data_IF_166536267801
#
_entry.id   IF_166536267801
#
_cell.length_a   1.000
_cell.length_b   1.000
_cell.length_c   1.000
_cell.angle_alpha   90.00
_cell.angle_beta   90.00
_cell.angle_gamma   90.00
#
_symmetry.space_group_name_H-M   'P 1'
#
loop_
_entity.id
_entity.type
_entity.pdbx_description
1 polymer ?
#
# COMPACT_ATOMS: atom_id res chain seq x y z
N UNK A 1 44.03 -6.35 -0.63
CA UNK A 1 43.02 -6.14 0.18
C UNK A 1 42.07 -5.19 -0.57
N UNK A 2 40.72 -5.61 -1.08
CA UNK A 2 39.61 -4.47 -1.78
C UNK A 2 39.14 -4.16 -0.75
N UNK A 3 38.90 -2.57 -0.14
CA UNK A 3 38.01 -2.45 0.80
C UNK A 3 36.75 -2.44 0.14
N UNK A 4 35.70 -3.68 0.52
CA UNK A 4 34.18 -3.25 0.09
C UNK A 4 33.69 -2.13 0.38
N UNK A 5 33.56 -1.09 -1.02
CA UNK A 5 32.20 -0.02 -0.42
C UNK A 5 31.17 -0.59 -0.25
N UNK A 6 31.19 -0.21 0.84
CA UNK A 6 29.66 0.44 1.53
C UNK A 6 29.17 1.23 0.83
N UNK A 7 27.79 0.62 0.46
CA UNK A 7 26.65 1.58 0.05
C UNK A 7 26.76 2.70 0.78
N UNK A 8 26.48 3.75 0.63
CA UNK A 8 26.60 4.53 1.29
C UNK A 8 24.66 5.30 1.77
N UNK A 9 24.15 5.10 3.01
CA UNK A 9 22.71 5.54 2.94
C UNK A 9 22.18 6.96 2.11
N UNK A 10 21.18 7.05 1.93
CA UNK A 10 20.64 8.41 1.05
C UNK A 10 21.34 9.50 2.03
N UNK A 11 21.33 10.53 1.20
CA UNK A 11 21.65 11.81 2.37
C UNK A 11 20.30 12.21 2.35
N UNK A 12 20.04 13.08 4.04
CA UNK A 12 19.08 13.49 4.69
C UNK A 12 17.84 14.26 3.64
N UNK A 13 16.82 13.61 3.82
CA UNK A 13 15.68 14.44 2.59
C UNK A 13 15.24 13.37 1.26
N UNK A 14 15.90 12.41 0.86
CA UNK A 14 15.64 11.24 -0.31
C UNK A 14 14.65 10.38 0.23
N UNK A 15 13.33 9.87 -0.32
CA UNK A 15 13.41 9.02 -0.42
C UNK A 15 14.05 7.54 -0.22
N UNK A 16 13.30 6.21 0.34
CA UNK A 16 14.17 5.28 0.06
C UNK A 16 13.41 4.71 -1.18
N UNK A 17 14.26 3.98 -2.00
CA UNK A 17 13.44 2.90 -3.82
C UNK A 17 12.49 1.79 -2.86
N UNK A 18 11.81 1.61 -1.52
CA UNK A 18 11.33 0.63 -0.76
C UNK A 18 10.49 1.18 -0.23
N UNK A 19 9.30 0.95 -1.04
CA UNK A 19 7.71 1.61 -0.86
C UNK A 19 6.36 0.51 -0.63
N UNK A 20 5.58 0.19 0.04
CA UNK A 20 4.48 -0.33 0.30
C UNK A 20 3.47 0.20 -0.95
N UNK A 21 2.40 -0.51 -1.22
CA UNK A 21 1.07 -0.38 -1.74
C UNK A 21 0.20 -1.45 -0.98
N UNK A 22 -0.62 -0.51 -0.41
CA UNK A 22 -1.77 -1.39 0.54
C UNK A 22 -3.57 -1.04 -0.19
N UNK A 23 -3.75 -2.36 -0.97
CA UNK A 23 -5.13 -2.16 -1.43
C UNK A 23 -6.13 -2.60 -0.19
N UNK A 24 -7.08 -1.21 0.18
CA UNK A 24 -7.91 -1.42 1.36
C UNK A 24 -9.51 -1.49 0.50
N UNK A 25 -9.96 -2.10 1.05
CA UNK A 25 -11.24 -3.25 0.56
C UNK A 25 -12.40 -3.47 1.82
N UNK A 26 -13.16 -3.20 1.24
CA UNK A 26 -14.61 -4.44 1.90
C UNK A 26 -14.46 -6.05 1.79
N UNK A 27 -15.14 -6.38 2.65
CA UNK A 27 -15.84 -7.50 2.70
C UNK A 27 -16.68 -7.93 1.37
N UNK A 28 -17.08 -7.25 0.65
CA UNK A 28 -17.96 -7.05 -0.84
C UNK A 28 -16.76 -6.81 -1.67
N UNK A 29 -15.34 -6.66 -1.81
CA UNK A 29 -14.50 -6.28 -2.93
C UNK A 29 -14.61 -4.74 -3.35
N UNK A 30 -15.08 -3.91 -2.50
CA UNK A 30 -15.27 -2.72 -2.65
C UNK A 30 -13.55 -2.22 -2.80
N UNK A 31 -12.89 -1.03 -2.94
CA UNK A 31 -11.77 -0.74 -3.36
C UNK A 31 -11.68 0.59 -2.86
N UNK A 32 -11.08 1.00 -2.11
CA UNK A 32 -10.87 2.81 -1.35
C UNK A 32 -9.96 2.95 -2.11
N UNK A 33 -10.18 4.10 -3.19
CA UNK A 33 -9.13 4.96 -4.14
C UNK A 33 -9.04 5.74 -3.86
N UNK A 34 -7.41 7.06 -3.79
CA UNK A 34 -7.83 8.22 -3.48
C UNK A 34 -7.55 8.89 -4.71
N UNK A 35 -7.63 10.26 -4.77
CA UNK A 35 -7.03 10.69 -6.13
C UNK A 35 -5.84 11.85 -5.42
N UNK A 36 -4.65 11.79 -5.93
CA UNK A 36 -3.59 13.18 -5.56
C UNK A 36 -3.86 13.98 -5.68
N UNK A 37 -3.82 14.89 -4.99
CA UNK A 37 -4.04 16.59 -5.15
C UNK A 37 -3.03 16.66 -6.16
N UNK A 38 -3.16 18.41 -6.62
CA UNK A 38 -2.18 19.41 -7.31
C UNK A 38 -2.61 19.35 -8.95
N UNK A 39 -3.85 19.46 -9.36
CA UNK A 39 -4.17 19.91 -10.57
C UNK A 39 -3.85 19.10 -12.04
N UNK A 40 -3.21 18.32 -11.89
CA UNK A 40 -2.94 17.31 -13.18
C UNK A 40 -4.03 16.24 -12.99
N UNK A 41 -3.97 15.14 -14.18
CA UNK A 41 -4.64 14.28 -14.75
C UNK A 41 -5.03 13.65 -12.94
N UNK A 42 -6.43 12.99 -13.14
CA UNK A 42 -7.04 12.79 -11.82
C UNK A 42 -6.30 11.15 -11.58
N UNK A 43 -5.28 10.99 -11.44
CA UNK A 43 -3.94 9.77 -10.40
C UNK A 43 -4.96 9.04 -9.08
N UNK A 44 -6.31 8.39 -9.55
CA UNK A 44 -6.58 7.46 -8.62
C UNK A 44 -5.41 6.45 -8.03
N UNK A 45 -5.59 6.03 -6.89
CA UNK A 45 -4.54 4.59 -6.53
C UNK A 45 -4.95 4.16 -5.23
N UNK A 46 -4.47 3.10 -4.93
CA UNK A 46 -4.57 3.01 -3.14
C UNK A 46 -3.53 3.67 -2.78
N UNK A 47 -3.64 3.30 -1.62
CA UNK A 47 -2.39 4.01 -0.65
C UNK A 47 -1.06 3.52 -0.88
N UNK A 48 -0.37 4.32 -1.15
CA UNK A 48 1.39 4.07 -1.28
C UNK A 48 2.23 5.02 -0.55
N UNK A 49 3.25 4.04 -0.43
CA UNK A 49 4.37 5.17 0.44
C UNK A 49 5.78 4.47 0.61
N UNK A 50 6.88 5.50 1.01
CA UNK A 50 7.82 4.69 1.12
C UNK A 50 8.62 4.39 2.95
N UNK A 51 9.33 3.65 2.72
CA UNK A 51 9.93 3.59 4.29
C UNK A 51 10.73 4.37 4.34
N UNK A 52 10.48 5.22 6.07
CA UNK A 52 11.25 6.33 6.26
C UNK A 52 12.57 5.91 6.62
N UNK A 53 13.11 4.77 6.72
CA UNK A 53 14.47 4.38 7.24
C UNK A 53 14.82 2.88 6.62
N UNK A 54 16.03 2.62 6.16
CA UNK A 54 16.49 0.79 5.59
C UNK A 54 15.51 0.24 6.44
N UNK A 55 16.07 0.40 7.83
CA UNK A 55 15.05 -0.79 8.76
C UNK A 55 13.69 -0.73 9.11
N UNK A 56 13.21 -0.40 8.31
CA UNK A 56 11.49 0.14 8.99
C UNK A 56 11.08 -0.85 8.37
N UNK A 57 10.00 -1.45 9.23
CA UNK A 57 9.65 -3.27 8.42
C UNK A 57 8.55 -2.88 7.45
N UNK A 58 8.13 -3.51 6.15
CA UNK A 58 7.06 -2.91 5.41
C UNK A 58 5.61 -3.10 6.30
N UNK A 59 5.68 -3.91 7.14
CA UNK A 59 4.39 -3.68 7.65
C UNK A 59 4.00 -2.24 8.47
N UNK A 60 4.76 -1.67 9.36
CA UNK A 60 4.59 -0.47 10.10
C UNK A 60 4.99 0.46 8.93
N UNK A 61 5.62 0.02 7.79
CA UNK A 61 5.15 1.70 7.10
C UNK A 61 3.40 1.36 6.03
N UNK A 62 3.44 0.37 6.02
CA UNK A 62 1.87 0.11 5.86
C UNK A 62 0.98 0.74 6.42
N UNK A 63 1.27 0.56 7.52
CA UNK A 63 0.42 1.32 8.74
C UNK A 63 0.68 2.43 8.99
N UNK A 64 1.74 3.18 9.39
CA UNK A 64 2.36 4.62 8.83
C UNK A 64 1.32 5.50 7.71
N UNK A 65 1.32 4.75 6.59
CA UNK A 65 1.02 5.18 5.28
C UNK A 65 -0.54 5.10 5.30
N UNK A 66 -1.39 3.99 5.67
CA UNK A 66 -2.76 4.01 5.86
C UNK A 66 -3.48 5.49 6.64
N UNK A 67 -2.71 5.19 7.87
CA UNK A 67 -3.06 6.44 8.67
C UNK A 67 -2.63 7.85 8.18
N UNK A 68 -1.69 8.15 7.88
CA UNK A 68 -1.23 9.38 7.42
C UNK A 68 -2.16 9.58 6.38
N UNK A 69 -2.38 8.94 5.32
CA UNK A 69 -3.07 9.18 3.68
C UNK A 69 -4.69 8.91 3.68
N UNK A 70 -5.11 7.99 4.75
CA UNK A 70 -6.57 8.14 5.08
C UNK A 70 -7.28 8.30 6.31
N UNK A 71 -6.68 8.10 7.13
CA UNK A 71 -7.21 8.42 8.71
C UNK A 71 -7.41 7.27 9.22
N UNK A 72 -7.60 5.92 8.52
CA UNK A 72 -7.82 4.56 8.84
C UNK A 72 -6.91 4.04 9.97
N UNK A 73 -6.93 3.66 11.12
CA UNK A 73 -6.16 2.93 11.71
C UNK A 73 -6.52 1.30 11.63
N UNK A 74 -5.15 0.60 10.63
CA UNK A 74 -4.99 -0.13 10.65
C UNK A 74 -4.97 -1.80 10.92
N UNK A 75 -4.71 -1.31 12.58
CA UNK A 75 -4.97 -2.18 14.04
C UNK A 75 -6.57 -1.94 14.42
N UNK A 76 -7.48 -1.00 13.65
CA UNK A 76 -8.64 -1.38 14.36
C UNK A 76 -9.28 -3.01 15.04
N UNK A 77 -10.10 -2.49 15.34
CA UNK A 77 -10.97 -4.10 15.63
C UNK A 77 -11.86 -4.30 14.13
N UNK A 78 -11.81 -5.18 13.99
CA UNK A 78 -12.41 -5.72 12.36
C UNK A 78 -11.87 -5.33 11.45
N UNK A 79 -10.71 -4.93 11.10
CA UNK A 79 -9.74 -4.39 9.89
C UNK A 79 -7.90 -5.66 10.09
N UNK A 80 -8.02 -5.98 8.75
CA UNK A 80 -7.05 -7.24 9.14
C UNK A 80 -6.51 -6.29 7.71
N UNK A 81 -4.78 -6.43 8.37
CA UNK A 81 -3.78 -5.80 7.55
C UNK A 81 -3.20 -7.23 6.77
N UNK A 82 -3.00 -7.37 5.74
CA UNK A 82 -1.75 -9.11 5.27
C UNK A 82 -1.19 -8.43 4.37
N UNK A 83 -0.05 -9.19 4.45
CA UNK A 83 1.07 -8.92 3.83
C UNK A 83 0.38 -10.48 2.74
N UNK A 84 0.51 -9.95 1.47
CA UNK A 84 0.59 -10.80 0.38
C UNK A 84 2.07 -11.53 -0.26
N UNK A 85 3.09 -11.13 0.38
CA UNK A 85 4.17 -11.76 -0.05
C UNK A 85 4.21 -11.68 -1.28
N UNK A 86 3.99 -10.71 -1.70
CA UNK A 86 4.02 -10.12 -3.21
C UNK A 86 4.93 -9.09 -3.38
N UNK A 87 5.93 -8.58 -4.90
CA UNK A 87 6.94 -7.33 -4.42
C UNK A 87 6.53 -7.15 -6.31
N UNK A 88 6.70 -5.44 -6.40
CA UNK A 88 6.73 -4.90 -8.01
C UNK A 88 8.48 -4.26 -7.72
N UNK A 89 8.74 -4.29 -8.92
CA UNK A 89 10.00 -3.72 -9.49
C UNK A 89 9.55 -2.52 -10.62
N UNK A 90 9.71 -1.80 -10.54
CA UNK A 90 9.42 -0.43 -11.89
C UNK A 90 10.57 0.48 -11.57
N UNK A 91 10.51 1.14 -13.02
CA UNK A 91 11.68 2.36 -13.23
C UNK A 91 10.73 3.51 -12.25
N UNK A 92 11.38 4.30 -11.80
CA UNK A 92 10.65 5.36 -11.04
C UNK A 92 10.57 6.89 -12.19
N UNK A 93 9.86 6.87 -12.31
CA UNK A 93 9.01 8.22 -13.51
C UNK A 93 9.42 8.87 -13.08
N UNK A 94 10.12 9.80 -14.71
CA UNK A 94 11.05 10.63 -14.44
C UNK A 94 11.04 11.54 -13.58
N UNK A 95 9.35 12.10 -13.62
CA UNK A 95 9.22 13.52 -12.90
C UNK A 95 9.00 13.10 -11.01
N UNK A 96 9.31 11.98 -10.70
CA UNK A 96 9.39 11.52 -9.23
C UNK A 96 11.12 11.27 -8.95
N UNK A 97 11.90 11.41 -10.02
CA UNK A 97 13.51 10.93 -9.60
C UNK A 97 14.19 11.87 -9.05
N UNK A 98 13.61 13.03 -9.02
CA UNK A 98 14.13 14.03 -8.24
C UNK A 98 13.81 13.99 -6.24
N UNK A 99 12.94 13.12 -6.44
CA UNK A 99 12.53 12.89 -4.66
C UNK A 99 13.60 11.88 -4.32
N UNK A 100 14.04 10.99 -5.00
CA UNK A 100 15.60 10.16 -4.50
C UNK A 100 16.52 10.39 -4.79
N UNK A 101 17.71 9.56 -3.94
CA UNK A 101 19.12 9.74 -4.56
C UNK A 101 19.90 9.80 -5.95
N UNK A 102 20.61 10.74 -6.11
CA UNK A 102 21.48 10.43 -7.38
C UNK A 102 21.80 8.90 -8.05
N UNK A 103 21.01 8.52 -8.94
CA UNK A 103 21.71 6.96 -9.48
C UNK A 103 20.42 6.09 -8.97
N UNK A 104 19.64 6.56 -7.93
CA UNK A 104 17.98 5.92 -7.92
C UNK A 104 17.01 5.78 -9.17
N UNK A 105 17.23 4.56 -10.05
CA UNK A 105 16.10 4.70 -10.81
C UNK A 105 15.23 3.18 -10.79
N UNK A 106 15.21 2.85 -9.80
CA UNK A 106 14.41 1.31 -9.73
C UNK A 106 13.61 1.48 -8.25
N UNK A 107 12.24 1.33 -7.89
CA UNK A 107 11.34 1.51 -7.08
C UNK A 107 10.93 0.04 -6.58
N UNK A 108 11.12 -0.87 -5.35
CA UNK A 108 10.60 -1.97 -4.97
C UNK A 108 9.38 -1.68 -3.75
N UNK A 109 8.21 -2.37 -4.37
CA UNK A 109 6.88 -2.02 -4.01
C UNK A 109 6.44 -3.25 -3.50
N UNK A 110 6.47 -3.80 -2.04
CA UNK A 110 5.68 -4.29 -1.15
C UNK A 110 4.40 -4.28 -1.61
N UNK A 111 3.33 -5.42 -1.28
CA UNK A 111 1.95 -5.42 -1.27
C UNK A 111 1.59 -5.76 -0.30
N UNK A 112 0.41 -4.69 0.01
CA UNK A 112 -0.96 -5.54 1.01
C UNK A 112 -2.02 -5.15 0.97
N UNK A 113 -2.96 -5.98 1.82
CA UNK A 113 -4.29 -5.74 1.50
C UNK A 113 -4.81 -5.42 2.92
N UNK A 114 -5.55 -4.43 3.21
CA UNK A 114 -6.43 -4.13 4.08
C UNK A 114 -7.68 -3.88 4.23
N UNK A 115 -8.02 -5.65 4.60
CA UNK A 115 -9.62 -5.39 5.04
C UNK A 115 -10.48 -4.52 5.86
N UNK A 116 -11.19 -4.06 5.72
CA UNK A 116 -11.78 -3.11 6.45
C UNK A 116 -13.52 -3.17 6.70
N UNK A 117 -14.47 -2.92 7.48
CA UNK A 117 -16.26 -3.10 7.50
C UNK A 117 -16.31 -1.77 6.34
N UNK A 118 -17.18 -2.52 6.23
CA UNK A 118 -18.22 -1.86 5.33
C UNK A 118 -18.86 -0.26 6.01
N UNK A 119 -18.62 0.90 5.50
CA UNK A 119 -18.91 2.21 6.15
C UNK A 119 -17.64 2.88 7.18
N UNK A 120 -16.26 2.33 6.63
CA UNK A 120 -15.11 2.58 7.49
C UNK A 120 -15.18 4.64 7.04
N UNK A 121 -14.75 5.41 7.81
CA UNK A 121 -14.67 6.73 7.78
C UNK A 121 -13.06 6.94 7.03
N UNK A 122 -13.43 7.74 5.92
CA UNK A 122 -12.20 8.19 4.95
C UNK A 122 -11.60 9.49 5.47
N UNK A 123 -10.04 10.47 5.86
CA UNK A 123 -9.91 11.51 6.33
C UNK A 123 -8.97 11.88 5.88
N UNK A 124 -8.85 12.38 4.03
CA UNK A 124 -7.73 12.41 3.53
C UNK A 124 -6.89 13.30 4.27
N UNK A 125 -5.45 13.14 3.81
CA UNK A 125 -4.42 14.03 3.66
C UNK A 125 -4.92 15.38 3.16
N UNK A 126 -4.74 16.24 3.24
CA UNK A 126 -5.57 17.36 2.23
C UNK A 126 -4.33 18.04 1.10
N UNK A 127 -3.10 17.84 1.50
CA UNK A 127 -2.04 18.40 1.08
C UNK A 127 -1.83 17.08 0.02
N UNK A 128 -2.08 16.23 0.26
CA UNK A 128 -1.59 14.88 -0.81
C UNK A 128 -2.62 14.40 -1.86
N UNK A 129 -3.90 14.51 -0.87
CA UNK A 129 -5.09 13.72 -1.79
C UNK A 129 -6.42 14.73 -1.16
N UNK A 130 -7.06 14.87 -2.73
CA UNK A 130 -8.12 15.60 -2.62
C UNK A 130 -9.84 14.99 -3.00
N UNK A 131 -9.41 13.95 -2.97
CA UNK A 131 -10.93 13.00 -3.44
C UNK A 131 -11.01 11.10 -3.20
N UNK A 132 -11.53 11.12 -2.39
CA UNK A 132 -11.97 9.24 -2.45
C UNK A 132 -12.82 8.82 -2.92
N UNK A 133 -12.76 7.42 -3.38
CA UNK A 133 -14.46 6.53 -3.20
C UNK A 133 -13.73 5.30 -3.39
N UNK A 134 -15.30 4.39 -2.90
CA UNK A 134 -14.92 3.20 -2.93
C UNK A 134 -15.51 2.35 -4.45
N UNK A 135 -15.12 2.05 -4.67
CA UNK A 135 -15.28 0.92 -6.08
C UNK A 135 -15.27 -0.82 -5.96
N UNK A 136 -16.33 -1.15 -7.34
CA UNK A 136 -15.52 -2.42 -6.80
C UNK A 136 -14.78 -2.94 -7.47
N UNK A 137 -14.03 -3.63 -7.04
CA UNK A 137 -12.28 -4.05 -7.43
C UNK A 137 -11.98 -3.74 -8.80
N UNK A 138 -12.75 -4.69 -9.83
CA UNK A 138 -12.88 -4.65 -11.41
C UNK A 138 -12.89 -3.21 -11.60
N UNK A 139 -13.82 -2.00 -11.26
CA UNK A 139 -13.99 -0.51 -11.70
C UNK A 139 -12.53 0.32 -11.02
N UNK A 140 -12.29 -0.23 -9.73
CA UNK A 140 -11.15 0.19 -9.54
C UNK A 140 -9.94 -0.32 -9.72
N UNK A 141 -9.75 -1.22 -10.38
CA UNK A 141 -8.30 -1.57 -11.68
C UNK A 141 -8.20 -0.60 -12.59
N UNK A 142 -9.68 -0.46 -13.35
CA UNK A 142 -10.08 0.37 -14.35
C UNK A 142 -9.54 1.57 -14.04
N UNK A 143 -9.91 2.23 -12.62
CA UNK A 143 -9.25 3.84 -12.63
C UNK A 143 -7.74 4.06 -11.87
N UNK A 144 -7.32 2.88 -11.98
CA UNK A 144 -6.11 2.85 -11.73
C UNK A 144 -4.79 3.67 -12.25
N UNK A 145 -4.24 4.79 -11.52
CA UNK A 145 -3.65 5.48 -12.41
C UNK A 145 -1.94 4.64 -13.40
N UNK A 146 -1.67 3.70 -12.31
CA UNK A 146 -0.45 2.77 -12.55
C UNK A 146 -0.95 1.29 -12.76
N UNK A 147 -0.70 0.61 -13.86
CA UNK A 147 -0.46 -0.58 -13.94
C UNK A 147 -0.50 -1.62 -12.72
N UNK A 148 0.66 -1.10 -12.07
CA UNK A 148 1.38 -2.25 -10.95
C UNK A 148 -0.24 -2.15 -9.88
N UNK A 149 -0.76 -1.17 -9.86
CA UNK A 149 -1.86 -0.76 -8.92
C UNK A 149 -3.30 -1.35 -9.41
N UNK A 150 -3.66 -1.58 -10.76
CA UNK A 150 -4.56 -2.06 -11.23
C UNK A 150 -4.33 -3.88 -11.20
N UNK A 151 -3.29 -4.07 -11.20
CA UNK A 151 -3.26 -5.45 -10.71
C UNK A 151 -3.41 -5.92 -9.62
N UNK A 152 -3.01 -4.98 -8.50
CA UNK A 152 -3.19 -5.45 -7.59
C UNK A 152 -4.80 -5.22 -6.81
N UNK A 153 -5.84 -4.78 -7.70
CA UNK A 153 -7.12 -4.33 -7.52
C UNK A 153 -7.76 -6.03 -7.90
N UNK A 154 -6.95 -6.24 -9.35
CA UNK A 154 -7.17 -7.69 -9.59
C UNK A 154 -7.19 -8.83 -9.37
N UNK A 155 -6.38 -9.15 -8.15
CA UNK A 155 -5.29 -9.69 -7.49
C UNK A 155 -6.45 -10.30 -6.35
N UNK A 156 -6.97 -8.84 -5.76
CA UNK A 156 -7.51 -8.90 -4.68
C UNK A 156 -8.77 -10.07 -4.33
N UNK A 157 -9.50 -10.47 -5.10
CA UNK A 157 -10.47 -11.43 -4.93
C UNK A 157 -9.26 -13.37 -4.49
N UNK A 158 -8.37 -13.22 -4.93
CA UNK A 158 -7.34 -14.56 -4.55
C UNK A 158 -6.94 -14.35 -3.09
N UNK A 159 -6.77 -12.70 -2.46
CA UNK A 159 -6.31 -12.72 -1.21
C UNK A 159 -7.07 -12.34 0.26
N UNK A 160 -7.84 -11.79 -0.59
CA UNK A 160 -9.36 -11.56 0.17
C UNK A 160 -9.70 -12.90 1.12
N UNK A 161 -10.27 -14.26 -0.01
CA UNK A 161 -10.20 -15.44 0.95
C UNK A 161 -9.58 -15.93 1.40
N UNK A 162 -8.37 -15.78 2.04
CA UNK A 162 -7.54 -16.30 2.77
C UNK A 162 -7.57 -16.04 3.96
N UNK A 163 -8.84 -14.57 4.68
CA UNK A 163 -8.83 -13.88 5.69
C UNK A 163 -10.42 -14.44 5.97
N UNK A 164 -11.29 -15.64 5.35
CA UNK A 164 -12.86 -15.92 5.54
C UNK A 164 -12.37 -17.25 6.34
N UNK A 165 -11.18 -18.03 6.89
CA UNK A 165 -11.21 -19.15 7.20
C UNK A 165 -11.41 -18.85 8.70
N UNK A 166 -12.40 -19.10 9.65
CA UNK A 166 -12.18 -19.02 11.29
C UNK A 166 -11.33 -19.88 11.27
N UNK A 167 -10.47 -19.83 12.60
CA UNK A 167 -9.23 -20.59 13.09
C UNK A 167 -10.28 -22.18 13.40
N UNK A 168 -9.23 -23.06 13.14
CA UNK A 168 -9.69 -24.43 13.52
C UNK A 168 -10.32 -24.35 14.49
N UNK A 169 -11.68 -25.00 15.32
CA UNK A 169 -12.17 -25.23 16.56
C UNK A 169 -10.69 -26.24 16.99
N UNK A 170 -10.34 -25.91 18.25
CA UNK A 170 -9.85 -26.98 18.73
C UNK A 170 -10.29 -28.51 19.31
N UNK A 171 -9.65 -29.62 19.39
CA UNK A 171 -10.37 -30.76 19.85
C UNK A 171 -10.59 -30.13 21.26
N UNK A 172 -12.06 -30.04 21.67
CA UNK A 172 -12.88 -30.29 22.52
C UNK A 172 -11.59 -31.10 24.09
N UNK A 173 -11.97 -30.45 24.98
CA UNK A 173 -11.17 -31.28 25.92
C UNK A 173 -12.22 -32.50 26.37
N UNK A 174 -11.50 -34.06 26.36
CA UNK A 174 -11.91 -35.04 26.34
C UNK A 174 -12.66 -34.95 27.96
N UNK A 175 -13.28 -35.12 28.49
CA UNK A 175 -13.65 -35.77 29.64
C UNK A 175 -13.36 -36.57 30.40
#
# INVERSE_FOLDING_TARGET
MTRTGMAAGPAPGFKLPESVLVVIHTPALDVLLIRRAGGGPAHWQSVTGSKDFPEEPFEATAIREVREETGIDACAPGHVLTDWFLENEYDIWPQWLHRYAPGVVRNRERLFGLCVPAGTAVVLSPREHDAWRWLPWRDAAQACFSPSNAEACLMLPRHAHAVRRPPAAGPAPRG
#
